data_IF_247800106006
#
_entry.id   IF_247800106006
#
_cell.length_a   1.000
_cell.length_b   1.000
_cell.length_c   1.000
_cell.angle_alpha   90.00
_cell.angle_beta   90.00
_cell.angle_gamma   90.00
#
_symmetry.space_group_name_H-M   'P 1'
#
loop_
_entity.id
_entity.type
_entity.pdbx_description
1 polymer ?
#
# COMPACT_ATOMS: atom_id res chain seq x y z
N UNK A 1 39.14 -6.53 40.89
CA UNK A 1 39.53 -7.77 41.66
C UNK A 1 39.38 -9.06 40.43
N UNK A 2 40.07 -9.85 40.18
CA UNK A 2 40.10 -11.00 39.24
C UNK A 2 39.09 -11.83 40.08
N UNK A 3 38.80 -13.20 39.69
CA UNK A 3 38.50 -14.36 39.61
C UNK A 3 38.14 -15.10 38.12
N UNK A 4 39.43 -15.80 37.64
CA UNK A 4 39.60 -16.47 36.64
C UNK A 4 38.93 -18.27 37.28
N UNK A 5 38.65 -18.85 36.54
CA UNK A 5 38.46 -20.46 36.78
C UNK A 5 38.07 -20.85 35.88
N UNK A 6 38.93 -21.80 35.51
CA UNK A 6 39.53 -22.56 34.22
C UNK A 6 38.90 -24.39 34.31
N UNK A 7 39.27 -25.01 33.48
CA UNK A 7 39.41 -26.48 33.60
C UNK A 7 38.23 -27.72 33.40
N UNK A 8 37.92 -28.88 32.78
CA UNK A 8 38.87 -29.27 31.98
C UNK A 8 38.09 -30.63 31.21
N UNK A 9 38.14 -30.54 29.58
CA UNK A 9 38.43 -32.18 29.49
C UNK A 9 37.86 -33.23 29.87
N UNK A 10 37.57 -34.27 29.09
CA UNK A 10 37.72 -35.47 29.22
C UNK A 10 36.80 -35.81 27.54
N UNK A 11 37.42 -36.74 26.99
CA UNK A 11 37.42 -37.70 25.70
C UNK A 11 37.02 -38.54 26.45
N UNK A 12 36.34 -39.68 25.67
CA UNK A 12 36.18 -41.31 25.93
C UNK A 12 36.06 -41.79 24.25
N UNK A 13 37.01 -42.96 23.55
CA UNK A 13 36.65 -43.27 22.77
C UNK A 13 36.55 -44.50 22.98
N UNK A 14 36.31 -45.33 22.37
CA UNK A 14 35.77 -46.96 22.50
C UNK A 14 35.18 -47.48 20.83
N UNK A 15 35.50 -48.57 20.59
CA UNK A 15 36.08 -49.27 19.17
C UNK A 15 35.00 -50.37 19.24
N UNK A 16 34.98 -50.68 18.25
CA UNK A 16 34.86 -52.00 17.36
C UNK A 16 33.83 -53.17 17.67
N UNK A 17 32.90 -53.41 16.48
CA UNK A 17 32.57 -54.59 16.62
C UNK A 17 32.06 -55.18 14.96
N UNK A 18 32.61 -55.71 14.22
CA UNK A 18 32.28 -56.38 12.38
C UNK A 18 31.92 -57.65 13.27
N UNK A 19 30.54 -57.76 12.49
CA UNK A 19 30.05 -59.31 12.10
C UNK A 19 29.74 -59.47 11.14
N UNK A 20 30.30 -60.26 9.95
CA UNK A 20 29.75 -60.86 8.77
C UNK A 20 28.69 -62.28 8.86
N UNK A 21 27.80 -62.12 8.21
CA UNK A 21 27.35 -62.89 7.47
C UNK A 21 25.68 -63.12 7.33
N UNK A 22 24.98 -63.56 6.34
CA UNK A 22 25.07 -64.25 5.34
C UNK A 22 24.04 -64.19 3.66
N UNK A 23 24.38 -64.28 2.80
CA UNK A 23 23.79 -64.68 1.41
C UNK A 23 22.48 -65.20 1.68
N UNK A 24 21.44 -64.74 1.19
CA UNK A 24 19.86 -64.95 0.16
C UNK A 24 19.99 -64.47 -0.89
N UNK A 25 19.77 -65.26 -1.97
CA UNK A 25 19.20 -65.09 -3.11
C UNK A 25 17.88 -64.44 -3.67
N UNK A 26 18.04 -62.99 -3.83
CA UNK A 26 16.36 -62.74 -4.52
C UNK A 26 16.61 -61.89 -5.29
N UNK A 27 15.86 -61.98 -6.96
CA UNK A 27 15.59 -61.59 -7.88
C UNK A 27 15.58 -59.76 -7.90
N UNK A 28 16.27 -59.51 -9.62
CA UNK A 28 16.65 -58.16 -9.45
C UNK A 28 15.34 -57.38 -9.63
N UNK A 29 15.29 -56.54 -9.06
CA UNK A 29 14.05 -55.78 -9.07
C UNK A 29 14.82 -54.27 -10.25
N UNK A 30 13.91 -54.49 -11.04
CA UNK A 30 14.16 -52.63 -12.36
C UNK A 30 14.76 -51.66 -11.52
N UNK A 31 15.61 -51.17 -11.91
CA UNK A 31 15.54 -48.89 -11.35
C UNK A 31 14.60 -48.41 -11.17
N UNK A 32 14.14 -47.95 -10.55
CA UNK A 32 12.66 -47.15 -10.16
C UNK A 32 14.08 -46.01 -10.68
N UNK A 33 13.55 -45.31 -11.68
CA UNK A 33 14.20 -43.87 -12.09
C UNK A 33 13.39 -42.69 -11.38
N UNK A 34 13.61 -42.54 -10.38
CA UNK A 34 13.45 -41.25 -9.74
C UNK A 34 13.71 -39.89 -10.74
N UNK A 35 12.80 -39.82 -11.29
CA UNK A 35 12.92 -38.37 -11.91
C UNK A 35 13.67 -37.49 -10.95
N UNK A 36 14.20 -36.61 -11.18
CA UNK A 36 14.30 -35.26 -10.39
C UNK A 36 13.12 -34.54 -10.40
N UNK A 37 12.60 -34.24 -9.23
CA UNK A 37 11.40 -33.26 -8.85
C UNK A 37 11.95 -32.03 -9.06
N UNK A 38 11.54 -31.95 -10.28
CA UNK A 38 11.62 -29.96 -10.78
C UNK A 38 10.90 -29.03 -9.82
N UNK A 39 12.05 -28.62 -9.04
CA UNK A 39 11.66 -27.86 -7.92
C UNK A 39 10.95 -26.52 -8.72
N UNK A 40 9.50 -26.63 -8.42
CA UNK A 40 8.63 -25.73 -8.83
C UNK A 40 9.31 -24.06 -8.23
N UNK A 41 10.27 -23.64 -9.55
CA UNK A 41 10.53 -22.30 -9.23
C UNK A 41 9.38 -21.49 -8.51
N UNK A 42 9.88 -20.62 -7.06
CA UNK A 42 8.82 -20.13 -6.80
C UNK A 42 8.44 -19.07 -7.47
N UNK A 43 6.93 -18.43 -7.19
CA UNK A 43 6.69 -17.57 -8.21
C UNK A 43 7.28 -15.77 -7.88
N UNK A 44 8.09 -16.10 -6.45
CA UNK A 44 8.53 -14.74 -6.32
C UNK A 44 9.92 -14.74 -6.36
N UNK A 45 10.34 -15.56 -7.76
CA UNK A 45 11.89 -15.76 -7.74
C UNK A 45 12.34 -14.50 -9.18
N UNK A 46 10.93 -14.09 -9.90
CA UNK A 46 11.13 -13.32 -11.15
C UNK A 46 10.52 -11.64 -10.67
N UNK A 47 9.66 -11.80 -9.46
CA UNK A 47 9.13 -10.46 -9.48
C UNK A 47 10.64 -9.28 -9.17
N UNK A 48 11.90 -9.45 -9.58
CA UNK A 48 12.39 -8.52 -9.07
C UNK A 48 12.47 -7.59 -7.76
N UNK A 49 12.12 -8.03 -6.96
CA UNK A 49 11.96 -7.19 -5.61
C UNK A 49 13.01 -6.45 -5.04
N UNK A 50 12.80 -5.71 -4.72
CA UNK A 50 13.62 -4.72 -4.20
C UNK A 50 14.51 -4.93 -2.56
N UNK A 51 13.61 -6.02 -2.02
CA UNK A 51 14.27 -6.78 -0.95
C UNK A 51 13.86 -8.30 -1.43
N UNK A 52 15.00 -9.43 -1.00
CA UNK A 52 14.47 -10.71 -1.52
C UNK A 52 13.18 -11.31 -0.19
N UNK A 53 12.31 -11.99 -0.58
CA UNK A 53 11.25 -12.87 0.12
C UNK A 53 10.16 -11.09 0.71
N UNK A 54 10.45 -10.10 0.28
CA UNK A 54 9.52 -8.84 0.86
C UNK A 54 9.50 -7.81 -0.03
N UNK A 55 7.80 -7.79 -0.15
CA UNK A 55 6.84 -6.25 -1.44
C UNK A 55 6.95 -5.44 -0.51
N UNK A 56 7.90 -4.76 -0.87
CA UNK A 56 8.27 -3.11 -0.24
C UNK A 56 7.15 -2.30 -1.19
N UNK A 57 6.23 -1.56 -0.23
CA UNK A 57 5.24 -0.99 -0.39
C UNK A 57 5.67 0.52 0.17
N UNK A 58 5.48 1.75 -0.92
CA UNK A 58 5.48 3.41 -0.30
C UNK A 58 3.94 3.56 -0.50
N UNK A 59 3.57 4.44 0.57
CA UNK A 59 2.52 4.50 1.08
C UNK A 59 2.72 6.46 1.93
N UNK A 60 1.60 7.18 1.16
CA UNK A 60 1.55 8.10 2.05
C UNK A 60 0.50 8.13 3.05
N UNK A 61 1.21 8.30 3.95
CA UNK A 61 0.12 8.09 5.63
C UNK A 61 0.59 9.20 6.52
N UNK A 62 -0.79 10.04 7.35
CA UNK A 62 -1.83 8.86 7.18
C UNK A 62 -2.56 9.32 6.33
N UNK A 63 -3.57 8.61 5.66
CA UNK A 63 -4.97 8.87 4.47
C UNK A 63 -5.97 7.99 4.80
N UNK A 64 -6.56 8.29 5.43
CA UNK A 64 -7.80 7.12 6.47
C UNK A 64 -8.61 7.27 5.26
N UNK A 65 -9.90 6.46 4.98
CA UNK A 65 -9.34 5.02 5.36
C UNK A 65 -8.24 3.86 4.87
N UNK A 66 -7.52 4.51 3.97
CA UNK A 66 -6.77 3.71 3.08
C UNK A 66 -5.57 3.39 3.77
N UNK A 67 -4.82 4.29 3.82
CA UNK A 67 -3.29 4.40 4.71
C UNK A 67 -3.62 5.00 5.78
N UNK A 68 -3.53 4.16 7.40
CA UNK A 68 -3.35 4.30 8.64
C UNK A 68 -2.50 3.69 9.59
N UNK A 69 -1.91 4.57 10.44
CA UNK A 69 -1.00 4.24 10.94
C UNK A 69 -1.24 3.28 12.29
N UNK A 70 -0.47 1.92 12.50
CA UNK A 70 -1.48 0.64 13.25
C UNK A 70 0.18 0.01 14.17
N UNK A 71 0.53 0.78 14.82
CA UNK A 71 1.35 -0.07 15.86
C UNK A 71 1.30 -1.10 16.11
N UNK A 72 -0.19 -1.77 15.75
CA UNK A 72 -0.46 -3.02 16.37
C UNK A 72 -0.38 -4.51 15.41
N UNK A 73 -0.04 -3.52 14.23
CA UNK A 73 0.22 -4.59 13.00
C UNK A 73 1.15 -4.39 12.63
N UNK A 74 1.71 -6.32 11.95
CA UNK A 74 3.10 -6.55 11.97
C UNK A 74 3.61 -5.86 10.78
N UNK A 75 3.40 -4.47 9.87
CA UNK A 75 3.88 -3.52 9.17
C UNK A 75 3.81 -1.96 9.68
N UNK A 76 3.43 -1.90 10.70
CA UNK A 76 3.19 -0.92 11.63
C UNK A 76 1.83 -0.17 11.22
N UNK A 77 1.13 -0.34 10.21
CA UNK A 77 0.30 0.53 9.63
C UNK A 77 -0.77 -0.83 9.20
N UNK A 78 -2.11 -0.19 8.33
CA UNK A 78 -3.39 -0.76 8.61
C UNK A 78 -3.99 -0.08 7.44
N UNK A 79 -5.40 -0.19 7.06
CA UNK A 79 -6.07 0.67 6.05
C UNK A 79 -6.68 -0.03 4.78
N UNK A 80 -7.18 0.17 4.35
CA UNK A 80 -7.73 -0.49 2.93
C UNK A 80 -6.63 -0.85 1.70
N UNK A 81 -5.63 -0.03 1.20
CA UNK A 81 -4.78 0.41 0.51
C UNK A 81 -3.64 -0.87 0.94
N UNK A 82 -3.02 -0.73 2.15
CA UNK A 82 -2.25 -1.79 3.24
C UNK A 82 -3.00 -3.20 3.11
N UNK A 83 -3.98 -3.10 3.82
CA UNK A 83 -4.68 -5.05 3.45
C UNK A 83 -4.53 -5.55 2.87
N UNK A 84 -5.50 -4.69 1.29
CA UNK A 84 -4.75 -5.46 0.31
C UNK A 84 -3.73 -5.93 -0.27
N UNK A 85 -2.73 -5.18 -0.05
CA UNK A 85 -1.02 -5.49 -0.34
C UNK A 85 -0.74 -6.52 0.51
N UNK A 86 -1.29 -6.46 1.83
CA UNK A 86 -0.89 -7.35 2.91
C UNK A 86 -1.36 -8.96 2.30
N UNK A 87 -2.59 -8.77 1.53
CA UNK A 87 -3.47 -9.87 1.12
C UNK A 87 -2.85 -10.50 -0.19
N UNK A 88 -1.98 -9.85 -1.38
CA UNK A 88 -1.34 -9.91 -2.28
C UNK A 88 0.08 -10.48 -1.67
N UNK A 89 0.50 -10.14 -0.66
CA UNK A 89 2.07 -10.70 -0.15
C UNK A 89 2.21 -12.05 0.22
N UNK A 90 1.19 -12.23 0.91
CA UNK A 90 0.19 -13.01 1.70
C UNK A 90 -0.01 -14.89 0.65
N UNK A 91 -0.39 -14.29 -0.44
CA UNK A 91 -0.55 -14.93 -1.66
C UNK A 91 0.52 -15.63 -2.11
N UNK A 92 1.38 -14.30 -2.13
CA UNK A 92 2.43 -14.41 -3.22
C UNK A 92 4.18 -14.97 -2.32
N UNK A 93 3.61 -15.68 -1.13
CA UNK A 93 4.61 -15.73 -0.31
C UNK A 93 5.71 -14.48 0.30
N UNK A 94 5.54 -13.82 0.45
CA UNK A 94 6.16 -12.64 0.63
C UNK A 94 5.73 -11.92 2.13
N UNK A 95 6.57 -11.43 2.65
CA UNK A 95 5.95 -10.30 3.89
C UNK A 95 6.15 -8.91 3.48
N UNK A 96 4.98 -8.12 3.76
CA UNK A 96 5.20 -6.83 3.63
C UNK A 96 5.34 -6.38 4.59
N UNK A 97 6.16 -4.81 3.91
CA UNK A 97 7.20 -4.03 4.34
C UNK A 97 6.30 -2.28 3.76
N UNK A 98 6.05 -1.57 4.72
CA UNK A 98 5.31 -0.41 4.23
C UNK A 98 6.41 1.21 4.23
N UNK A 99 6.47 1.98 3.68
CA UNK A 99 7.34 2.89 3.85
C UNK A 99 6.65 3.78 3.56
N UNK A 100 6.51 4.59 4.67
CA UNK A 100 5.88 6.20 4.83
C UNK A 100 6.97 7.10 3.16
N UNK A 101 6.14 7.93 2.78
CA UNK A 101 6.42 8.78 1.36
C UNK A 101 5.33 9.70 1.38
N UNK A 102 6.34 10.90 0.88
CA UNK A 102 5.00 11.52 0.57
C UNK A 102 4.48 11.74 -1.00
N UNK A 103 3.24 12.27 -0.80
CA UNK A 103 2.62 11.63 -2.15
C UNK A 103 2.82 11.99 -3.93
N UNK A 104 3.64 12.86 -3.64
CA UNK A 104 3.94 13.85 -4.51
C UNK A 104 5.52 12.88 -4.96
N UNK A 105 6.11 12.48 -4.43
CA UNK A 105 7.30 11.89 -4.53
C UNK A 105 6.29 9.83 -5.31
N UNK A 106 5.18 9.81 -4.66
CA UNK A 106 5.08 8.31 -5.54
C UNK A 106 4.39 9.08 -6.84
N UNK A 107 3.53 9.75 -7.07
CA UNK A 107 3.11 9.96 -8.34
C UNK A 107 3.66 10.63 -9.42
N UNK A 108 5.02 11.49 -8.95
CA UNK A 108 6.06 11.82 -10.29
C UNK A 108 6.67 10.29 -10.27
N UNK A 109 6.92 9.04 -9.50
CA UNK A 109 7.42 8.08 -9.45
C UNK A 109 8.75 8.32 -9.20
N UNK A 110 9.47 9.27 -8.58
CA UNK A 110 10.53 9.51 -7.83
C UNK A 110 11.04 8.38 -6.97
N UNK A 111 10.42 7.62 -5.97
CA UNK A 111 10.59 6.54 -5.20
C UNK A 111 10.58 5.71 -5.71
N UNK A 112 10.13 5.23 -6.71
CA UNK A 112 9.98 3.89 -7.92
C UNK A 112 11.23 3.92 -8.15
N UNK A 113 11.34 4.70 -9.28
CA UNK A 113 12.77 4.85 -10.53
C UNK A 113 13.97 4.60 -9.23
N UNK A 114 14.17 5.51 -8.38
CA UNK A 114 15.04 4.67 -7.14
C UNK A 114 15.45 3.72 -6.59
N UNK A 115 13.99 2.46 -6.87
CA UNK A 115 14.24 1.63 -6.47
C UNK A 115 13.98 1.73 -4.68
N UNK A 116 13.49 2.24 -4.46
CA UNK A 116 12.89 2.46 -2.57
C UNK A 116 11.95 1.41 -2.13
N UNK A 117 10.94 1.23 -3.04
CA UNK A 117 9.73 0.50 -3.25
C UNK A 117 9.64 -0.05 -4.34
N UNK A 118 9.47 -1.65 -4.19
CA UNK A 118 8.77 -2.18 -5.32
C UNK A 118 7.47 -1.79 -5.85
N UNK A 119 6.78 -0.94 -5.01
CA UNK A 119 5.47 -0.54 -6.10
C UNK A 119 4.89 0.51 -5.03
N UNK A 120 3.75 1.28 -5.05
CA UNK A 120 3.24 2.73 -3.83
C UNK A 120 1.92 2.10 -4.59
N UNK A 121 1.16 2.20 -3.05
CA UNK A 121 0.00 2.04 -2.78
C UNK A 121 -0.75 3.34 -2.12
N UNK A 122 -1.40 3.97 -2.04
CA UNK A 122 -2.02 5.46 -1.61
C UNK A 122 -2.88 5.99 -2.40
N UNK A 123 -4.25 5.40 -2.32
CA UNK A 123 -5.45 5.81 -3.22
C UNK A 123 -5.30 6.72 -4.62
N UNK A 124 -4.02 6.49 -5.54
CA UNK A 124 -3.96 7.13 -6.68
C UNK A 124 -4.64 6.82 -8.03
N UNK A 125 -5.18 7.99 -8.22
CA UNK A 125 -5.94 8.19 -9.20
C UNK A 125 -4.69 7.92 -10.73
N UNK A 126 -5.55 6.52 -11.35
CA UNK A 126 -5.41 6.45 -12.44
C UNK A 126 -5.33 7.68 -13.45
N UNK A 127 -4.22 8.40 -14.18
CA UNK A 127 -4.30 9.69 -14.97
C UNK A 127 -3.04 9.66 -15.90
N UNK A 128 -3.57 10.42 -17.27
CA UNK A 128 -3.28 10.25 -18.29
C UNK A 128 -1.39 10.97 -17.95
N UNK A 129 -1.11 11.70 -17.16
CA UNK A 129 -0.37 12.85 -16.77
C UNK A 129 0.67 12.19 -16.25
N UNK A 130 -0.10 10.81 -15.26
CA UNK A 130 0.75 9.89 -14.25
C UNK A 130 1.35 8.98 -15.10
N UNK A 131 0.54 8.46 -15.97
CA UNK A 131 0.71 7.62 -17.05
C UNK A 131 1.99 7.57 -17.91
N UNK A 132 2.57 8.85 -17.65
CA UNK A 132 3.74 9.15 -19.09
C UNK A 132 4.79 9.08 -18.53
N UNK A 133 4.87 9.05 -16.42
CA UNK A 133 5.84 8.67 -15.50
C UNK A 133 5.44 7.14 -15.12
N UNK A 134 4.85 6.49 -14.42
CA UNK A 134 4.64 5.01 -14.00
C UNK A 134 3.61 4.45 -14.39
N UNK A 135 3.38 3.04 -14.13
CA UNK A 135 2.61 1.82 -14.45
C UNK A 135 2.13 1.92 -13.88
N UNK A 136 0.51 1.44 -13.93
CA UNK A 136 -0.67 1.54 -12.67
C UNK A 136 -0.79 0.05 -12.75
N UNK A 137 -1.43 -1.20 -11.77
CA UNK A 137 -2.34 -1.89 -11.87
C UNK A 137 -3.43 -1.65 -12.40
N UNK A 138 -4.40 -2.73 -12.74
CA UNK A 138 -5.53 -2.60 -13.22
C UNK A 138 -6.58 -1.97 -11.92
N UNK A 139 -7.44 -1.39 -12.34
CA UNK A 139 -8.18 -0.44 -11.30
C UNK A 139 -8.60 -1.39 -10.13
N UNK A 140 -8.24 -0.89 -8.55
CA UNK A 140 -9.52 -1.04 -7.90
C UNK A 140 -10.62 -0.70 -7.01
N UNK A 141 -10.59 0.65 -7.03
CA UNK A 141 -11.92 1.54 -6.10
C UNK A 141 -11.92 2.27 -7.00
N UNK A 142 -13.10 3.13 -7.28
CA UNK A 142 -14.08 4.04 -7.87
C UNK A 142 -13.94 5.52 -7.02
N UNK A 143 -13.43 6.59 -6.94
CA UNK A 143 -13.60 7.47 -6.09
C UNK A 143 -14.02 8.76 -6.96
N UNK A 144 -14.89 9.85 -5.69
CA UNK A 144 -15.17 11.24 -5.84
C UNK A 144 -14.71 12.08 -5.16
N UNK A 145 -14.68 13.04 -5.48
CA UNK A 145 -13.95 14.50 -5.07
C UNK A 145 -14.84 14.88 -4.23
N UNK A 146 -14.63 15.43 -3.25
CA UNK A 146 -15.42 16.42 -2.06
C UNK A 146 -15.16 17.74 -1.71
N UNK A 147 -15.81 18.12 -0.99
CA UNK A 147 -15.46 19.91 -0.68
C UNK A 147 -16.12 19.29 1.24
N UNK A 148 -15.12 19.49 2.32
CA UNK A 148 -15.16 19.65 3.53
C UNK A 148 -15.28 21.00 3.92
N UNK A 149 -16.49 21.04 4.88
CA UNK A 149 -16.45 22.37 5.67
C UNK A 149 -16.91 22.66 7.30
N UNK A 150 -16.06 23.53 7.82
CA UNK A 150 -16.97 23.42 9.11
C UNK A 150 -18.74 23.60 8.73
N UNK A 151 -19.58 23.00 9.77
CA UNK A 151 -20.66 23.37 9.63
C UNK A 151 -21.48 24.31 10.09
N UNK A 152 -20.84 25.43 10.96
CA UNK A 152 -20.87 26.49 11.07
C UNK A 152 -20.55 27.87 9.96
N UNK A 153 -19.96 27.30 8.93
CA UNK A 153 -19.38 28.17 8.04
C UNK A 153 -19.61 28.86 6.93
N UNK A 154 -20.64 28.82 6.81
CA UNK A 154 -21.95 29.27 6.15
C UNK A 154 -21.54 28.84 4.24
N UNK A 155 -20.55 27.73 4.57
CA UNK A 155 -20.41 27.31 3.14
C UNK A 155 -20.85 26.22 2.48
N UNK A 156 -21.66 26.44 1.17
CA UNK A 156 -22.49 25.43 1.11
C UNK A 156 -22.21 24.52 0.05
N UNK A 157 -21.06 25.48 -1.10
CA UNK A 157 -20.64 24.66 -2.14
C UNK A 157 -19.60 25.12 -2.55
N UNK A 158 -18.89 24.66 -3.69
CA UNK A 158 -17.34 25.27 -4.06
C UNK A 158 -17.30 26.84 -4.37
N UNK A 159 -19.14 27.58 -5.26
CA UNK A 159 -18.76 28.99 -5.44
C UNK A 159 -18.74 30.11 -4.21
N UNK A 160 -18.99 29.24 -3.07
CA UNK A 160 -18.87 29.85 -1.35
C UNK A 160 -17.76 29.94 -1.06
N UNK A 161 -16.29 29.50 -2.01
CA UNK A 161 -15.23 29.37 -1.84
C UNK A 161 -15.25 31.40 -1.73
N UNK A 162 -16.00 32.27 -2.30
CA UNK A 162 -15.22 32.99 -2.76
C UNK A 162 -14.75 34.32 -2.06
N UNK A 163 -13.29 34.36 -2.16
CA UNK A 163 -12.47 35.31 -1.22
C UNK A 163 -12.15 34.41 0.04
N UNK A 164 -12.28 32.97 0.13
CA UNK A 164 -11.96 31.87 1.19
C UNK A 164 -10.44 31.43 1.00
N UNK A 165 -10.35 30.54 2.23
CA UNK A 165 -8.97 30.01 1.90
C UNK A 165 -8.98 28.74 1.48
N UNK A 166 -9.05 27.82 0.69
CA UNK A 166 -8.88 26.50 0.14
C UNK A 166 -7.67 25.60 0.41
N UNK A 167 -7.56 24.26 1.79
CA UNK A 167 -6.61 23.27 1.61
C UNK A 167 -6.88 22.28 0.70
N UNK A 168 -5.83 21.91 -0.21
CA UNK A 168 -5.91 21.02 -0.83
C UNK A 168 -4.14 20.09 -0.73
N UNK A 169 -4.19 18.78 -0.78
CA UNK A 169 -2.76 18.11 -0.94
C UNK A 169 -2.20 18.00 -2.26
N UNK A 170 -0.90 18.55 -2.23
CA UNK A 170 0.37 18.58 -3.31
C UNK A 170 0.29 17.49 -4.02
N UNK A 171 0.10 17.44 -5.45
CA UNK A 171 0.27 16.40 -6.09
C UNK A 171 -1.43 15.62 -6.68
N UNK A 172 -2.12 15.88 -6.37
CA UNK A 172 -3.43 14.94 -6.13
C UNK A 172 -4.28 15.95 -7.59
N UNK A 173 -5.38 15.02 -7.84
CA UNK A 173 -6.76 15.18 -8.80
C UNK A 173 -7.40 16.51 -8.09
N UNK A 174 -7.63 16.09 -6.61
CA UNK A 174 -8.20 16.80 -5.53
C UNK A 174 -7.84 18.58 -6.20
N UNK A 175 -6.31 18.50 -5.90
CA UNK A 175 -6.18 19.89 -5.97
C UNK A 175 -6.41 20.96 -7.63
N UNK A 176 -5.65 20.01 -8.59
CA UNK A 176 -5.91 20.04 -9.91
C UNK A 176 -7.52 20.53 -10.35
N UNK A 177 -8.54 19.78 -9.55
CA UNK A 177 -9.42 20.00 -9.93
C UNK A 177 -10.48 21.06 -9.09
N UNK A 178 -9.76 21.56 -7.76
CA UNK A 178 -9.66 23.40 -7.33
C UNK A 178 -8.84 24.13 -8.28
N UNK A 179 -7.92 24.00 -8.78
CA UNK A 179 -7.63 24.98 -9.40
C UNK A 179 -8.52 25.17 -10.60
N UNK A 180 -8.77 24.14 -11.01
CA UNK A 180 -9.74 24.26 -12.48
C UNK A 180 -11.20 25.06 -11.76
N UNK A 181 -11.75 24.80 -11.09
CA UNK A 181 -13.52 24.89 -10.42
C UNK A 181 -13.69 25.85 -9.42
N UNK A 182 -12.71 25.99 -8.98
CA UNK A 182 -12.87 27.03 -7.76
C UNK A 182 -12.86 28.50 -8.00
N UNK A 183 -13.58 29.32 -7.05
CA UNK A 183 -13.57 30.95 -7.73
C UNK A 183 -12.12 31.69 -7.79
N UNK A 184 -12.03 32.18 -8.64
CA UNK A 184 -10.81 33.11 -8.91
C UNK A 184 -9.97 33.74 -7.57
N UNK A 185 -10.47 34.06 -7.13
CA UNK A 185 -10.35 35.10 -5.73
C UNK A 185 -10.28 33.71 -4.39
N UNK A 186 -10.99 32.43 -4.20
CA UNK A 186 -10.14 31.71 -3.70
C UNK A 186 -8.85 31.10 -3.64
N UNK A 187 -8.44 31.48 -2.08
CA UNK A 187 -6.84 31.18 -2.02
C UNK A 187 -7.11 29.72 -2.29
N UNK A 188 -5.99 29.18 -2.79
CA UNK A 188 -5.56 27.83 -2.44
C UNK A 188 -4.18 27.52 -2.21
N UNK A 189 -4.37 26.91 -0.81
CA UNK A 189 -3.33 26.55 -0.26
C UNK A 189 -2.75 24.90 0.01
N UNK A 190 -1.34 24.83 -0.87
CA UNK A 190 -1.09 23.28 -0.79
C UNK A 190 -0.65 22.86 0.73
N UNK A 191 -0.72 21.95 0.78
CA UNK A 191 -0.10 20.48 2.09
C UNK A 191 0.53 19.29 1.64
N UNK A 192 1.66 18.98 2.24
CA UNK A 192 2.48 17.71 2.08
C UNK A 192 1.16 16.14 1.92
N UNK A 193 0.61 16.36 3.03
CA UNK A 193 -0.35 15.58 3.39
C UNK A 193 -1.47 15.83 4.01
N UNK A 194 -2.46 14.91 4.11
CA UNK A 194 -3.39 14.49 5.14
C UNK A 194 -3.49 15.24 6.14
N UNK A 195 -2.40 14.32 6.66
CA UNK A 195 -1.77 14.87 8.46
C UNK A 195 -1.48 16.72 8.84
N UNK A 196 -1.25 17.02 7.73
CA UNK A 196 -1.19 18.93 7.77
C UNK A 196 -2.50 19.47 7.73
N UNK A 197 -3.10 18.96 6.58
CA UNK A 197 -4.65 19.58 5.80
C UNK A 197 -5.88 19.41 6.97
N UNK A 198 -5.42 18.40 7.75
CA UNK A 198 -6.90 17.91 8.32
C UNK A 198 -6.39 19.24 9.99
N UNK A 199 -5.30 19.14 10.37
CA UNK A 199 -5.07 20.25 11.17
C UNK A 199 -4.65 21.59 11.09
N UNK A 200 -5.05 21.87 9.81
CA UNK A 200 -5.03 22.98 9.51
C UNK A 200 -6.33 23.47 9.02
N UNK A 201 -7.68 22.63 9.11
CA UNK A 201 -8.72 23.49 8.79
C UNK A 201 -9.29 23.71 10.67
N UNK A 202 -8.56 22.33 11.46
CA UNK A 202 -9.15 22.59 12.70
C UNK A 202 -8.92 24.15 13.81
N UNK A 203 -7.84 24.36 13.07
CA UNK A 203 -6.72 25.61 13.28
C UNK A 203 -7.46 26.90 13.26
N UNK A 204 -8.40 26.79 11.69
CA UNK A 204 -9.26 28.03 11.14
C UNK A 204 -7.89 28.94 10.20
N UNK A 205 -6.58 27.53 9.82
CA UNK A 205 -6.13 28.08 8.99
C UNK A 205 -6.46 28.31 7.38
N UNK A 206 -7.65 27.05 7.36
CA UNK A 206 -8.12 27.40 5.73
C UNK A 206 -9.70 26.79 6.37
N UNK A 207 -10.28 27.38 5.12
CA UNK A 207 -11.90 27.22 5.39
C UNK A 207 -13.13 25.95 4.93
N UNK A 208 -11.72 25.40 4.15
CA UNK A 208 -12.33 23.96 3.61
C UNK A 208 -11.37 23.53 3.47
N UNK A 209 -11.10 22.54 2.68
CA UNK A 209 -10.74 20.88 2.29
C UNK A 209 -11.41 20.34 1.12
N UNK A 210 -10.64 20.26 0.14
CA UNK A 210 -10.91 19.51 -1.28
C UNK A 210 -9.66 18.47 -1.28
N UNK A 211 -10.44 16.99 -1.51
CA UNK A 211 -9.91 16.26 -1.45
C UNK A 211 -10.84 14.81 -1.75
N UNK A 212 -10.79 13.52 -1.88
CA UNK A 212 -10.72 12.62 -1.88
C UNK A 212 -12.25 12.05 -1.14
N UNK A 213 -13.72 11.46 -1.54
CA UNK A 213 -14.45 11.84 -0.77
C UNK A 213 -14.99 10.46 0.54
N UNK A 214 -14.00 9.73 0.54
CA UNK A 214 -14.23 8.65 1.53
C UNK A 214 -12.90 9.38 2.78
N UNK A 215 -12.01 10.30 2.12
CA UNK A 215 -11.34 10.93 3.45
C UNK A 215 -11.56 12.05 4.16
N UNK A 216 -12.45 12.31 3.60
CA UNK A 216 -12.99 13.85 4.09
C UNK A 216 -14.33 13.31 5.24
N UNK A 217 -14.98 11.64 4.43
CA UNK A 217 -15.94 11.16 5.12
C UNK A 217 -15.30 10.83 6.78
N UNK A 218 -14.58 9.81 6.59
CA UNK A 218 -13.32 9.54 7.82
C UNK A 218 -13.52 10.92 8.69
N UNK A 219 -12.94 12.41 8.57
CA UNK A 219 -12.97 13.66 8.80
C UNK A 219 -15.04 13.78 9.52
N UNK A 220 -15.80 13.55 8.66
CA UNK A 220 -16.77 14.20 9.21
C UNK A 220 -17.18 13.08 10.08
N UNK A 221 -17.18 11.71 9.92
CA UNK A 221 -17.58 10.73 11.14
C UNK A 221 -16.59 11.33 12.72
N UNK A 222 -15.75 11.53 12.62
CA UNK A 222 -15.12 11.37 13.53
C UNK A 222 -15.06 13.00 14.15
N UNK A 223 -15.54 14.02 13.62
CA UNK A 223 -15.80 15.52 14.43
C UNK A 223 -16.71 15.98 13.81
N UNK A 224 -17.97 15.85 14.37
CA UNK A 224 -19.63 16.40 13.67
C UNK A 224 -19.33 17.77 13.91
N UNK A 225 -18.37 18.46 14.09
CA UNK A 225 -17.98 19.86 14.01
C UNK A 225 -17.87 20.08 11.98
N UNK A 226 -17.42 19.39 11.15
CA UNK A 226 -17.53 19.15 10.01
C UNK A 226 -18.39 18.62 9.16
N UNK A 227 -18.19 18.98 7.83
CA UNK A 227 -19.44 18.22 6.85
C UNK A 227 -19.27 18.34 5.39
N UNK A 228 -19.44 17.27 4.90
CA UNK A 228 -18.74 17.86 2.82
C UNK A 228 -20.36 18.47 2.38
N UNK A 229 -20.08 19.30 2.18
CA UNK A 229 -21.05 19.96 1.59
C UNK A 229 -21.61 19.55 0.06
N UNK A 230 -20.66 19.16 -0.55
CA UNK A 230 -20.79 19.14 -1.98
C UNK A 230 -19.48 17.94 -2.36
N UNK A 231 -20.48 16.93 -3.30
CA UNK A 231 -19.07 16.14 -3.91
C UNK A 231 -19.31 16.14 -5.65
N UNK A 232 -17.87 15.30 -6.31
CA UNK A 232 -17.66 15.76 -7.24
C UNK A 232 -17.64 14.41 -8.16
N UNK A 233 -18.60 14.22 -9.09
CA UNK A 233 -18.18 12.91 -9.82
C UNK A 233 -16.89 12.91 -10.93
N UNK A 234 -15.66 12.88 -10.81
CA UNK A 234 -14.80 13.54 -11.65
C UNK A 234 -13.90 11.85 -12.43
N UNK A 235 -14.73 10.94 -12.58
CA UNK A 235 -14.87 9.41 -12.84
C UNK A 235 -13.40 8.87 -12.44
N UNK A 236 -12.75 9.24 -11.25
CA UNK A 236 -11.41 8.93 -10.79
C UNK A 236 -11.66 7.37 -10.28
N UNK A 237 -10.56 6.49 -10.67
CA UNK A 237 -10.09 5.20 -10.46
C UNK A 237 -8.84 5.32 -10.13
N UNK A 238 -8.87 4.27 -8.75
CA UNK A 238 -7.10 4.32 -8.68
C UNK A 238 -6.56 2.90 -8.92
N UNK A 239 -5.21 2.94 -8.84
CA UNK A 239 -4.53 1.88 -9.31
C UNK A 239 -3.55 2.00 -8.42
N UNK A 240 -2.61 0.66 -8.16
CA UNK A 240 -1.18 0.80 -7.69
C UNK A 240 -0.23 0.67 -8.61
N UNK A 241 0.93 1.95 -7.73
CA UNK A 241 1.92 2.55 -9.12
C UNK A 241 3.19 1.76 -9.02
N UNK A 242 3.80 1.82 -10.24
CA UNK A 242 4.88 0.85 -10.25
C UNK A 242 5.77 2.01 -11.47
N UNK A 243 7.21 1.25 -11.28
CA UNK A 243 8.01 2.26 -12.18
C UNK A 243 8.00 1.94 -13.67
N UNK A 244 7.84 3.09 -14.35
CA UNK A 244 7.59 2.96 -15.72
C UNK A 244 8.24 1.98 -16.32
N UNK A 245 7.53 1.07 -17.17
CA UNK A 245 8.20 -0.06 -17.82
C UNK A 245 9.25 -0.90 -17.11
N UNK A 246 8.72 -1.40 -15.96
CA UNK A 246 9.82 -2.09 -14.75
C UNK A 246 9.08 -2.78 -14.28
N UNK A 247 9.34 -3.88 -13.56
CA UNK A 247 8.10 -4.70 -12.45
C UNK A 247 7.44 -5.16 -13.39
N UNK A 248 6.88 -5.72 -14.30
CA UNK A 248 6.14 -6.29 -15.05
C UNK A 248 5.51 -7.29 -14.55
N UNK A 249 6.33 -8.15 -14.40
CA UNK A 249 5.70 -9.71 -13.48
C UNK A 249 5.52 -9.02 -12.21
N UNK A 250 5.53 -8.58 -11.50
CA UNK A 250 5.60 -7.75 -9.94
C UNK A 250 3.92 -7.33 -10.48
N UNK A 251 3.67 -6.30 -11.59
CA UNK A 251 2.31 -5.97 -12.05
C UNK A 251 1.44 -6.88 -12.11
N UNK A 252 1.87 -7.42 -12.83
CA UNK A 252 0.69 -8.98 -13.12
C UNK A 252 0.78 -9.61 -12.15
N UNK A 253 1.57 -10.50 -11.43
CA UNK A 253 1.06 -10.85 -10.34
C UNK A 253 -0.06 -9.76 -8.95
N UNK A 254 0.25 -8.80 -9.45
CA UNK A 254 -0.63 -7.90 -8.49
C UNK A 254 -2.26 -7.62 -9.39
N UNK A 255 -2.04 -7.85 -10.16
CA UNK A 255 -3.52 -7.82 -11.07
C UNK A 255 -4.22 -9.61 -10.97
N UNK A 256 -3.45 -10.23 -11.03
CA UNK A 256 -3.74 -11.84 -10.88
C UNK A 256 -4.56 -11.61 -9.21
N UNK A 257 -3.81 -11.39 -8.75
CA UNK A 257 -4.43 -12.03 -7.06
C UNK A 257 -5.33 -10.61 -6.97
N UNK A 258 -5.78 -9.43 -7.12
CA UNK A 258 -6.41 -8.34 -7.02
C UNK A 258 -7.84 -9.55 -7.88
N UNK A 259 -7.90 -9.50 -8.63
CA UNK A 259 -8.94 -10.62 -9.52
C UNK A 259 -9.24 -11.97 -8.78
N UNK A 260 -8.16 -12.40 -8.32
CA UNK A 260 -8.48 -13.47 -7.54
C UNK A 260 -8.84 -13.10 -5.73
N UNK A 261 -8.90 -11.53 -5.50
CA UNK A 261 -9.49 -11.64 -3.89
C UNK A 261 -10.72 -10.90 -4.50
N UNK A 262 -10.90 -10.83 -5.64
CA UNK A 262 -12.52 -10.12 -6.18
C UNK A 262 -13.55 -11.52 -6.25
N UNK A 263 -12.47 -12.77 -6.77
CA UNK A 263 -13.37 -14.15 -7.09
C UNK A 263 -13.65 -15.16 -5.56
N UNK A 264 -12.57 -14.93 -4.61
CA UNK A 264 -12.86 -15.44 -3.45
C UNK A 264 -13.64 -14.60 -2.39
N UNK A 265 -14.08 -13.41 -2.94
CA UNK A 265 -14.77 -12.67 -1.96
C UNK A 265 -13.48 -11.79 -0.65
N UNK A 266 -13.00 -11.86 -0.73
CA UNK A 266 -11.71 -11.26 0.50
C UNK A 266 -11.61 -9.75 -0.19
N UNK A 267 -11.64 -9.28 -1.28
CA UNK A 267 -11.82 -8.03 -1.75
C UNK A 267 -12.95 -7.20 -1.15
N UNK A 268 -14.19 -7.74 -1.40
CA UNK A 268 -15.61 -6.85 -0.65
C UNK A 268 -15.80 -7.53 0.73
N UNK A 269 -14.74 -8.29 1.37
CA UNK A 269 -14.87 -8.48 2.94
C UNK A 269 -14.07 -6.80 3.46
N UNK A 270 -12.90 -6.53 2.82
CA UNK A 270 -12.11 -5.61 2.97
C UNK A 270 -12.58 -4.53 2.44
N UNK A 271 -13.66 -4.37 1.62
CA UNK A 271 -14.44 -3.09 1.31
C UNK A 271 -15.56 -2.94 2.26
N UNK A 272 -15.84 -3.57 2.70
CA UNK A 272 -16.82 -3.82 4.02
C UNK A 272 -16.57 -3.32 5.29
N UNK A 273 -15.23 -3.77 5.74
CA UNK A 273 -14.60 -3.02 6.71
C UNK A 273 -14.53 -1.89 6.61
N UNK A 274 -14.21 -1.19 5.53
CA UNK A 274 -13.56 -0.01 5.46
C UNK A 274 -15.00 1.26 5.07
N UNK A 275 -15.53 0.83 4.32
CA UNK A 275 -16.55 1.33 3.49
C UNK A 275 -18.02 1.37 3.80
N UNK A 276 -18.62 -0.19 4.67
CA UNK A 276 -19.88 -0.45 4.85
C UNK A 276 -20.65 -0.32 6.01
#
# INVERSE_FOLDING_TARGET
MLVKKTLAVAASIAAVALTLTACSSGTPAAPSSSAPATAASSPAADLQLVAPGTLTVCADVPYAPFEIEDSSSASGYSGFDIEVMDGVAKKLGLTLKVIDSDFDSLQSGTVLVANQCDLAASAMTITEERKANIDFSDPYYDSLQSLLVKMDSGITNLAGLAGKTLGVQKGTTGKSYATKSAPKDAKIVDFPSDGELWPAIQAGQIDAILQDQPVNHTHEVADAKYKIVETYNTNEQYGFAFAKGKKLELQKAVNDQLKAMHADGSYDALYKKYFG
#
